data_IF_066782567047
#
_entry.id   IF_066782567047
#
_cell.length_a   1.000
_cell.length_b   1.000
_cell.length_c   1.000
_cell.angle_alpha   90.00
_cell.angle_beta   90.00
_cell.angle_gamma   90.00
#
_symmetry.space_group_name_H-M   'P 1'
#
loop_
_entity.id
_entity.type
_entity.pdbx_description
1 polymer ?
#
# COMPACT_ATOMS: atom_id res chain seq x y z
N UNK A 1 19.81 5.21 -38.65
CA UNK A 1 17.95 5.33 -38.46
C UNK A 1 17.80 3.89 -38.93
N UNK A 2 18.07 3.50 -37.72
CA UNK A 2 17.41 1.56 -38.39
C UNK A 2 15.21 1.76 -37.56
N UNK A 3 15.17 0.78 -38.91
CA UNK A 3 13.75 0.75 -38.68
C UNK A 3 12.93 -0.36 -37.98
N UNK A 4 12.23 0.10 -37.07
CA UNK A 4 12.13 -1.18 -36.24
C UNK A 4 10.97 -1.82 -36.77
N UNK A 5 10.85 -2.90 -37.30
CA UNK A 5 10.09 -3.93 -37.56
C UNK A 5 8.99 -3.80 -36.75
N UNK A 6 7.71 -4.21 -37.13
CA UNK A 6 6.16 -4.34 -36.31
C UNK A 6 6.29 -5.62 -35.94
N UNK A 7 6.23 -6.03 -34.80
CA UNK A 7 5.75 -7.52 -34.09
C UNK A 7 4.57 -6.78 -33.14
N UNK A 8 3.39 -8.08 -33.61
CA UNK A 8 2.18 -7.93 -33.29
C UNK A 8 1.83 -7.91 -31.92
N UNK A 9 0.63 -7.48 -31.30
CA UNK A 9 -0.23 -7.72 -30.43
C UNK A 9 0.62 -7.79 -29.07
N UNK A 10 1.06 -6.88 -28.35
CA UNK A 10 1.45 -7.11 -26.85
C UNK A 10 -0.04 -6.90 -26.26
N UNK A 11 -1.19 -8.02 -25.80
CA UNK A 11 -1.93 -7.75 -25.42
C UNK A 11 -1.12 -7.94 -23.97
N UNK A 12 -1.61 -6.68 -23.22
CA UNK A 12 -1.25 -6.36 -21.33
C UNK A 12 -2.53 -7.30 -21.52
N UNK A 13 -2.46 -8.10 -21.19
CA UNK A 13 -3.92 -9.09 -20.39
C UNK A 13 -3.99 -8.59 -18.79
N UNK A 14 -4.93 -8.20 -18.27
CA UNK A 14 -5.37 -7.66 -16.67
C UNK A 14 -4.65 -8.77 -16.29
N UNK A 15 -2.88 -8.92 -15.99
CA UNK A 15 -2.05 -9.94 -14.88
C UNK A 15 -2.61 -9.07 -13.93
N UNK A 16 -3.73 -9.60 -12.73
CA UNK A 16 -3.75 -9.56 -11.42
C UNK A 16 -2.20 -9.20 -10.64
N UNK A 17 -2.09 -7.53 -10.48
CA UNK A 17 -1.60 -7.81 -9.84
C UNK A 17 -1.49 -7.99 -8.08
N UNK A 18 -1.96 -9.29 -7.99
CA UNK A 18 -1.44 -9.83 -6.70
C UNK A 18 -0.07 -8.99 -6.39
N UNK A 19 0.09 -7.59 -5.64
CA UNK A 19 1.38 -7.46 -4.66
C UNK A 19 0.87 -7.42 -3.45
N UNK A 20 2.24 -8.38 -2.83
CA UNK A 20 1.99 -9.19 -1.79
C UNK A 20 2.98 -8.29 -1.16
N UNK A 21 1.94 -7.20 -0.81
CA UNK A 21 2.58 -5.49 -0.35
C UNK A 21 2.42 -6.49 1.56
N UNK A 22 3.66 -6.06 2.40
CA UNK A 22 3.45 -6.71 3.63
C UNK A 22 3.26 -4.96 4.48
N UNK A 23 2.09 -5.30 4.80
CA UNK A 23 1.58 -4.17 5.73
C UNK A 23 1.97 -4.10 7.35
N UNK A 24 2.48 -3.15 7.70
CA UNK A 24 3.19 -2.97 9.06
C UNK A 24 2.24 -2.05 10.15
N UNK A 25 1.05 -1.51 9.04
CA UNK A 25 0.30 -0.71 10.03
C UNK A 25 -0.26 -0.71 11.65
N UNK A 26 -0.38 -2.16 11.72
CA UNK A 26 -0.63 -2.52 13.05
C UNK A 26 0.44 -2.44 13.83
N UNK A 27 1.46 -3.09 13.31
CA UNK A 27 2.81 -2.76 14.25
C UNK A 27 3.44 -1.48 15.03
N UNK A 28 3.08 -0.30 13.77
CA UNK A 28 3.28 1.41 14.33
C UNK A 28 2.40 1.27 15.11
N UNK A 29 0.98 1.17 15.50
CA UNK A 29 -0.17 1.20 15.93
C UNK A 29 0.15 0.88 17.32
N UNK A 30 0.17 -0.48 17.44
CA UNK A 30 0.41 -0.85 18.98
C UNK A 30 1.47 -1.12 19.17
N UNK A 31 2.89 0.01 18.85
CA UNK A 31 4.21 0.40 19.37
C UNK A 31 3.92 1.47 19.93
N UNK A 32 2.85 2.40 19.16
CA UNK A 32 2.61 3.48 20.33
C UNK A 32 1.22 3.24 20.96
N UNK A 33 0.84 2.13 21.50
CA UNK A 33 -0.65 1.74 22.36
C UNK A 33 -1.81 2.53 22.29
N UNK A 34 -2.15 2.55 20.59
CA UNK A 34 -3.55 2.98 20.37
C UNK A 34 -4.32 1.90 19.37
N UNK A 35 -5.82 1.68 19.94
CA UNK A 35 -6.53 1.30 19.39
C UNK A 35 -7.01 1.84 17.88
N UNK A 36 -7.13 0.61 17.24
CA UNK A 36 -7.59 0.88 15.69
C UNK A 36 -8.49 2.15 15.87
N UNK A 37 -9.49 2.18 16.56
CA UNK A 37 -10.32 3.61 16.81
C UNK A 37 -9.65 5.07 17.12
N UNK A 38 -8.71 5.08 18.04
CA UNK A 38 -7.76 5.86 18.08
C UNK A 38 -7.15 6.55 16.64
N UNK A 39 -6.70 5.18 15.89
CA UNK A 39 -5.42 5.82 14.96
C UNK A 39 -6.74 6.69 13.86
N UNK A 40 -8.03 5.95 13.73
CA UNK A 40 -9.11 6.31 12.82
C UNK A 40 -9.32 7.64 13.42
N UNK A 41 -9.55 7.88 14.64
CA UNK A 41 -9.61 9.35 15.18
C UNK A 41 -8.38 10.25 14.13
N UNK A 42 -7.26 10.20 14.76
CA UNK A 42 -6.06 10.81 14.02
C UNK A 42 -5.97 11.15 12.82
N UNK A 43 -6.45 9.83 11.79
CA UNK A 43 -6.24 10.33 10.69
C UNK A 43 -7.91 10.74 9.63
N UNK A 44 -9.00 11.05 10.80
CA UNK A 44 -9.50 11.37 9.81
C UNK A 44 -10.77 10.83 9.09
N UNK A 45 -10.77 9.42 9.37
CA UNK A 45 -11.22 7.96 8.75
C UNK A 45 -12.02 7.21 9.88
N UNK A 46 -12.49 6.30 9.41
CA UNK A 46 -13.73 5.46 10.28
C UNK A 46 -12.96 4.53 10.99
N UNK A 47 -13.18 3.69 11.80
CA UNK A 47 -12.27 2.56 12.33
C UNK A 47 -12.38 1.10 11.77
N UNK A 48 -13.45 1.19 10.49
CA UNK A 48 -13.84 0.15 9.63
C UNK A 48 -12.62 0.28 8.87
N UNK A 49 -12.62 0.94 7.86
CA UNK A 49 -11.60 1.75 7.25
C UNK A 49 -9.98 1.22 7.79
N UNK A 50 -9.74 1.44 9.33
CA UNK A 50 -8.47 0.95 9.61
C UNK A 50 -8.24 -0.25 9.88
N UNK A 51 -9.38 -1.04 10.18
CA UNK A 51 -9.38 -2.65 10.49
C UNK A 51 -9.24 -3.20 9.16
N UNK A 52 -9.57 -2.57 7.74
CA UNK A 52 -10.08 -2.95 6.22
C UNK A 52 -8.45 -2.98 5.71
N UNK A 53 -7.62 -1.96 6.44
CA UNK A 53 -6.24 -1.60 5.81
C UNK A 53 -5.31 -2.75 6.80
N UNK A 54 -5.63 -3.36 8.23
CA UNK A 54 -4.85 -3.94 8.96
C UNK A 54 -5.07 -5.62 8.78
N UNK A 55 -6.12 -5.84 7.72
CA UNK A 55 -6.40 -7.12 7.29
C UNK A 55 -6.26 -7.44 5.74
N UNK A 56 -6.06 -6.52 4.95
CA UNK A 56 -5.56 -6.45 3.98
C UNK A 56 -6.80 -6.98 3.43
N UNK A 57 -7.93 -6.12 3.18
CA UNK A 57 -9.38 -5.78 2.63
C UNK A 57 -9.01 -5.03 1.67
N UNK A 58 -8.24 -4.13 2.01
CA UNK A 58 -8.62 -2.87 1.53
C UNK A 58 -6.86 -1.93 1.34
N UNK A 59 -6.16 -1.68 0.07
CA UNK A 59 -5.20 -0.90 -0.38
C UNK A 59 -5.87 0.29 0.09
N UNK A 60 -4.57 1.09 1.08
CA UNK A 60 -4.97 2.81 1.53
C UNK A 60 -4.43 3.44 0.38
N UNK A 61 -5.75 4.20 -0.21
CA UNK A 61 -5.40 5.31 -1.16
C UNK A 61 -4.29 5.91 -0.86
N UNK A 62 -3.12 6.03 -2.14
CA UNK A 62 -1.75 6.86 -1.61
C UNK A 62 -1.79 8.05 -0.88
N UNK A 63 -2.73 8.87 -0.95
CA UNK A 63 -3.29 10.07 -0.05
C UNK A 63 -3.31 9.93 1.88
N UNK A 64 -3.83 8.67 1.54
CA UNK A 64 -4.34 7.57 3.64
C UNK A 64 -2.94 7.65 3.62
N UNK A 65 -2.09 6.33 2.77
CA UNK A 65 -0.97 5.83 2.93
C UNK A 65 0.02 7.32 3.33
N UNK A 66 0.37 7.97 2.54
CA UNK A 66 1.22 9.35 2.83
C UNK A 66 1.02 9.98 4.42
N UNK A 67 -0.10 10.22 4.67
CA UNK A 67 -0.52 10.94 6.02
C UNK A 67 0.01 9.63 7.28
N UNK A 68 -0.39 8.06 6.70
CA UNK A 68 -0.36 7.09 8.18
C UNK A 68 1.37 7.30 7.98
N UNK A 69 2.61 7.74 7.07
CA UNK A 69 4.02 7.52 7.15
C UNK A 69 3.95 8.61 7.64
N UNK A 70 3.50 9.93 7.71
CA UNK A 70 3.50 11.22 8.54
C UNK A 70 3.29 11.29 9.60
N UNK A 71 2.06 10.42 10.12
CA UNK A 71 1.89 10.41 11.62
C UNK A 71 2.43 9.42 12.47
N UNK A 72 3.58 8.83 11.93
CA UNK A 72 3.86 7.69 12.35
C UNK A 72 5.99 8.28 12.18
N UNK A 73 6.06 9.50 11.06
CA UNK A 73 7.50 10.11 11.41
C UNK A 73 8.14 8.84 10.13
N UNK A 74 7.53 7.72 9.65
CA UNK A 74 8.54 7.31 8.94
C UNK A 74 7.81 7.40 7.21
N UNK A 75 8.73 6.55 6.08
CA UNK A 75 8.54 6.35 4.80
C UNK A 75 7.06 5.74 4.83
N UNK A 76 6.77 5.68 3.53
CA UNK A 76 5.52 5.18 2.90
C UNK A 76 5.68 3.47 2.80
N UNK A 77 7.27 3.22 2.25
CA UNK A 77 7.79 1.77 2.03
C UNK A 77 7.89 1.23 3.66
N UNK A 78 8.41 1.68 4.88
CA UNK A 78 8.21 1.29 6.07
C UNK A 78 7.08 1.02 6.29
N UNK A 79 6.13 1.47 6.17
CA UNK A 79 4.72 0.89 6.38
C UNK A 79 4.09 -0.25 5.74
N UNK A 80 4.12 0.01 4.10
CA UNK A 80 3.95 -1.00 3.33
C UNK A 80 5.38 -0.91 2.12
N UNK A 81 5.48 -2.57 2.22
CA UNK A 81 6.89 -3.33 1.98
C UNK A 81 6.03 -3.82 0.35
N UNK A 82 6.45 -3.15 -0.98
CA UNK A 82 6.29 -3.92 -1.45
C UNK A 82 7.53 -4.67 -1.68
N UNK A 83 7.45 -6.19 -2.51
CA UNK A 83 8.36 -7.24 -2.76
C UNK A 83 8.54 -7.19 -4.54
N UNK A 84 7.73 -6.62 -4.86
CA UNK A 84 7.53 -6.45 -6.53
C UNK A 84 9.25 -6.42 -6.86
N UNK A 85 10.12 -7.43 -7.56
CA UNK A 85 11.08 -7.59 -8.68
C UNK A 85 10.86 -7.73 -9.93
N UNK A 86 11.41 -6.47 -10.48
CA UNK A 86 11.68 -6.52 -12.50
C UNK A 86 11.76 -8.15 -12.94
N UNK A 87 11.17 -8.93 -13.80
CA UNK A 87 11.60 -9.98 -14.23
C UNK A 87 12.82 -9.35 -15.19
N UNK A 88 13.84 -9.82 -15.17
CA UNK A 88 15.47 -9.66 -16.04
C UNK A 88 15.24 -9.78 -17.75
#
# INVERSE_FOLDING_TARGET
MPLFARDSGMQFGKVPVRTDVENRLRHYREAKGWSQGELARRLGVSRQTINAVETDKYDPSLPLALRMARLFEVAVPELFIDHWEPEA
#
